data_IF_177664755081
#
_entry.id   IF_177664755081
#
_cell.length_a   1.000
_cell.length_b   1.000
_cell.length_c   1.000
_cell.angle_alpha   90.00
_cell.angle_beta   90.00
_cell.angle_gamma   90.00
#
_symmetry.space_group_name_H-M   'P 1'
#
loop_
_entity.id
_entity.type
_entity.pdbx_description
1 polymer ?
#
# COMPACT_ATOMS: atom_id res chain seq x y z
N UNK A 1 -9.94 -22.35 -13.66
CA UNK A 1 -10.75 -22.96 -12.64
C UNK A 1 -10.35 -22.13 -11.72
N UNK A 2 -9.89 -21.52 -10.89
CA UNK A 2 -9.33 -21.09 -10.03
C UNK A 2 -9.53 -19.67 -9.33
N UNK A 3 -9.49 -18.55 -10.33
CA UNK A 3 -10.02 -17.14 -9.81
C UNK A 3 -11.36 -16.89 -9.66
N UNK A 4 -12.36 -18.06 -10.43
CA UNK A 4 -13.61 -17.94 -9.88
C UNK A 4 -14.28 -18.68 -8.03
N UNK A 5 -12.78 -19.38 -7.76
CA UNK A 5 -13.06 -19.81 -6.62
C UNK A 5 -12.53 -18.58 -5.11
N UNK A 6 -11.96 -18.07 -5.66
CA UNK A 6 -11.09 -16.69 -4.67
C UNK A 6 -12.21 -15.77 -4.98
N UNK A 7 -12.99 -15.18 -6.02
CA UNK A 7 -14.08 -14.57 -5.79
C UNK A 7 -15.16 -14.98 -5.05
N UNK A 8 -15.49 -15.95 -4.76
CA UNK A 8 -16.50 -16.24 -4.58
C UNK A 8 -16.57 -16.68 -3.12
N UNK A 9 -14.91 -16.91 -2.60
CA UNK A 9 -14.56 -16.71 -1.26
C UNK A 9 -14.82 -15.51 -0.82
N UNK A 10 -14.11 -14.43 -1.51
CA UNK A 10 -14.14 -13.31 -0.89
C UNK A 10 -15.69 -12.73 -0.80
N UNK A 11 -16.24 -12.93 -1.64
CA UNK A 11 -17.78 -12.27 -1.64
C UNK A 11 -18.77 -12.81 -0.40
N UNK A 12 -18.06 -14.33 -0.44
CA UNK A 12 -18.96 -15.24 0.73
C UNK A 12 -18.37 -14.48 1.84
N UNK A 13 -16.88 -14.26 2.58
CA UNK A 13 -16.52 -13.93 3.48
C UNK A 13 -16.85 -12.20 3.61
N UNK A 14 -16.49 -11.16 2.88
CA UNK A 14 -17.34 -10.01 3.01
C UNK A 14 -18.72 -9.99 3.15
N UNK A 15 -19.68 -10.99 2.82
CA UNK A 15 -21.40 -10.87 2.58
C UNK A 15 -21.87 -11.31 4.09
N UNK A 16 -20.73 -12.50 4.64
CA UNK A 16 -21.03 -12.82 6.43
C UNK A 16 -20.81 -11.97 7.23
N UNK A 17 -19.42 -11.23 7.10
CA UNK A 17 -19.24 -10.41 8.13
C UNK A 17 -20.21 -9.22 8.03
N UNK A 18 -20.27 -8.22 6.70
CA UNK A 18 -21.61 -7.87 6.73
C UNK A 18 -22.88 -8.37 7.59
N UNK A 19 -23.41 -9.02 7.21
CA UNK A 19 -24.69 -9.86 8.01
C UNK A 19 -24.30 -9.54 9.39
N UNK A 20 -23.23 -10.59 9.89
CA UNK A 20 -22.85 -10.15 11.29
C UNK A 20 -22.91 -9.05 11.82
N UNK A 21 -22.12 -8.01 11.52
CA UNK A 21 -22.16 -6.31 11.62
C UNK A 21 -23.28 -5.92 12.10
N UNK A 22 -23.93 -6.60 10.57
CA UNK A 22 -25.76 -5.68 10.81
C UNK A 22 -26.66 -6.73 12.11
N UNK A 23 -26.38 -7.69 12.00
CA UNK A 23 -26.84 -8.59 12.82
C UNK A 23 -26.85 -8.44 14.52
N UNK A 24 -25.71 -7.78 14.08
CA UNK A 24 -24.98 -6.96 16.30
C UNK A 24 -25.11 -5.86 16.72
N UNK A 25 -25.80 -5.01 16.05
CA UNK A 25 -25.83 -3.73 15.83
C UNK A 25 -25.25 -2.98 16.28
N UNK A 26 -23.88 -3.12 15.73
CA UNK A 26 -22.66 -2.58 15.61
C UNK A 26 -23.26 -1.44 14.76
N UNK A 27 -22.88 -0.23 14.99
CA UNK A 27 -22.89 1.11 14.15
C UNK A 27 -21.81 0.76 13.10
N UNK A 28 -22.12 0.89 11.57
CA UNK A 28 -21.25 0.45 10.68
C UNK A 28 -21.56 1.39 9.67
N UNK A 29 -20.66 1.73 8.79
CA UNK A 29 -20.87 2.42 7.73
C UNK A 29 -20.14 1.84 6.61
N UNK A 30 -21.76 1.66 5.53
CA UNK A 30 -21.84 0.56 4.37
C UNK A 30 -20.75 1.33 3.58
N UNK A 31 -20.82 2.32 3.22
CA UNK A 31 -19.49 2.93 2.24
C UNK A 31 -18.12 2.63 2.82
N UNK A 32 -17.48 2.86 4.12
CA UNK A 32 -16.40 2.49 4.33
C UNK A 32 -16.33 1.33 4.47
N UNK A 33 -16.94 0.36 4.46
CA UNK A 33 -17.22 -1.12 4.09
C UNK A 33 -16.81 -1.59 2.59
N UNK A 34 -18.10 -1.02 1.91
CA UNK A 34 -17.49 -1.62 -0.03
C UNK A 34 -16.12 -0.82 -0.16
N UNK A 35 -15.57 0.38 0.17
CA UNK A 35 -13.90 0.33 0.21
C UNK A 35 -13.23 -0.07 0.22
N UNK A 36 -13.24 -0.84 1.75
CA UNK A 36 -12.37 -1.78 2.36
C UNK A 36 -12.65 -3.07 1.44
N UNK A 37 -13.59 -2.99 1.21
CA UNK A 37 -13.88 -4.45 0.07
C UNK A 37 -13.18 -4.47 -1.03
N UNK A 38 -13.33 -3.27 -1.61
CA UNK A 38 -12.68 -3.11 -3.47
C UNK A 38 -11.19 -2.92 -3.45
N UNK A 39 -10.50 -2.22 -1.96
CA UNK A 39 -9.27 -2.61 -1.62
C UNK A 39 -8.64 -3.38 -2.12
N UNK A 40 -8.99 -4.56 -0.54
CA UNK A 40 -8.65 -6.02 -0.55
C UNK A 40 -9.04 -7.21 -1.61
N UNK A 41 -10.37 -6.72 -2.12
CA UNK A 41 -10.94 -6.92 -4.00
C UNK A 41 -9.60 -7.02 -4.92
N UNK A 42 -9.03 -5.59 -4.65
CA UNK A 42 -7.69 -5.27 -5.16
C UNK A 42 -6.45 -6.03 -5.28
N UNK A 43 -6.48 -5.82 -4.44
CA UNK A 43 -5.06 -6.36 -3.69
C UNK A 43 -5.05 -8.12 -3.96
N UNK A 44 -6.53 -8.64 -3.88
CA UNK A 44 -6.22 -10.01 -4.08
C UNK A 44 -6.10 -10.73 -5.43
N UNK A 45 -6.73 -9.63 -6.60
CA UNK A 45 -6.61 -9.46 -7.70
C UNK A 45 -4.99 -9.47 -8.17
N UNK A 46 -4.50 -8.81 -7.56
CA UNK A 46 -3.28 -8.48 -7.86
C UNK A 46 -2.22 -9.68 -7.74
N UNK A 47 -2.36 -9.95 -6.19
CA UNK A 47 -1.28 -11.21 -6.01
C UNK A 47 -1.80 -12.26 -6.37
N UNK A 48 -3.25 -12.53 -7.02
CA UNK A 48 -3.56 -14.05 -7.97
C UNK A 48 -3.02 -13.90 -9.57
N UNK A 49 -3.37 -12.94 -9.89
CA UNK A 49 -2.46 -12.33 -11.45
C UNK A 49 -0.95 -12.67 -11.12
N UNK A 50 -0.39 -11.73 -10.25
CA UNK A 50 1.06 -12.38 -10.12
C UNK A 50 1.63 -13.86 -9.75
N UNK A 51 0.74 -14.66 -8.68
CA UNK A 51 1.18 -15.74 -8.48
C UNK A 51 0.60 -16.61 -9.79
N UNK A 52 -0.54 -16.53 -10.75
CA UNK A 52 -0.78 -16.87 -12.12
C UNK A 52 0.69 -16.62 -13.04
N UNK A 53 0.89 -15.74 -12.82
CA UNK A 53 2.52 -15.26 -14.07
C UNK A 53 3.48 -16.41 -13.69
N UNK A 54 4.01 -16.30 -12.08
CA UNK A 54 4.59 -17.26 -12.05
C UNK A 54 4.42 -18.94 -12.27
N UNK A 55 3.52 -19.09 -11.33
CA UNK A 55 3.00 -20.79 -12.06
C UNK A 55 3.22 -20.82 -13.56
N UNK A 56 2.69 -19.92 -14.27
CA UNK A 56 3.28 -20.40 -15.39
C UNK A 56 4.64 -20.58 -16.07
N UNK A 57 5.63 -19.71 -15.59
CA UNK A 57 6.67 -19.70 -15.87
C UNK A 57 7.68 -20.24 -15.22
N UNK A 58 7.30 -21.57 -14.21
CA UNK A 58 7.94 -22.42 -13.88
C UNK A 58 7.81 -24.14 -14.07
N UNK A 59 8.55 -24.53 -14.28
CA UNK A 59 8.49 -25.79 -14.29
C UNK A 59 7.99 -26.72 -13.32
N UNK A 60 7.53 -26.71 -12.28
CA UNK A 60 7.09 -27.66 -10.83
C UNK A 60 6.52 -26.74 -10.00
N UNK A 61 5.79 -27.28 -9.54
CA UNK A 61 4.69 -26.94 -8.43
C UNK A 61 4.98 -26.72 -7.27
N UNK A 62 6.07 -27.48 -6.89
CA UNK A 62 6.92 -26.79 -5.87
C UNK A 62 7.86 -25.78 -5.94
N UNK A 63 8.24 -25.22 -7.26
CA UNK A 63 9.22 -24.08 -6.76
C UNK A 63 8.07 -23.18 -7.26
N UNK A 64 7.33 -23.32 -7.82
CA UNK A 64 6.10 -22.54 -8.07
C UNK A 64 5.55 -21.80 -6.59
N UNK A 65 5.18 -22.71 -5.76
CA UNK A 65 5.00 -22.63 -4.10
C UNK A 65 6.46 -21.35 -3.65
N UNK A 66 7.71 -21.87 -3.44
CA UNK A 66 8.46 -21.13 -3.06
C UNK A 66 8.24 -19.75 -3.82
N UNK A 67 8.76 -19.83 -5.43
CA UNK A 67 8.82 -18.63 -5.57
C UNK A 67 7.78 -17.37 -5.24
N UNK A 68 6.14 -17.85 -4.95
CA UNK A 68 5.07 -16.67 -4.59
C UNK A 68 5.09 -16.87 -3.30
N UNK A 69 6.08 -17.60 -2.83
CA UNK A 69 5.92 -16.77 -1.04
C UNK A 69 7.30 -16.21 -1.18
N UNK A 70 8.49 -16.49 -1.50
CA UNK A 70 9.47 -15.27 -2.07
C UNK A 70 8.84 -14.01 -1.93
N UNK A 71 8.17 -13.75 -3.13
CA UNK A 71 7.47 -12.47 -3.81
C UNK A 71 6.57 -12.33 -2.74
N UNK A 72 5.74 -12.46 -1.99
CA UNK A 72 5.11 -12.26 -0.83
C UNK A 72 5.95 -11.42 0.60
N UNK A 73 6.94 -12.09 0.68
CA UNK A 73 7.99 -12.07 1.89
C UNK A 73 8.45 -10.70 0.70
N UNK A 74 8.86 -11.00 -0.14
CA UNK A 74 9.79 -9.62 -0.73
C UNK A 74 8.78 -8.25 -0.64
N UNK A 75 7.36 -8.10 -0.97
CA UNK A 75 6.70 -6.75 -1.16
C UNK A 75 6.39 -6.42 0.37
N UNK A 76 6.25 -7.14 1.02
CA UNK A 76 5.97 -7.03 2.73
C UNK A 76 6.91 -6.65 3.67
N UNK A 77 8.09 -7.51 3.75
CA UNK A 77 9.48 -6.73 4.84
C UNK A 77 10.53 -6.32 3.44
N UNK A 78 11.13 -6.71 2.52
CA UNK A 78 11.96 -6.34 1.92
C UNK A 78 11.87 -4.95 0.83
N UNK A 79 10.91 -4.71 0.61
CA UNK A 79 10.62 -3.48 -0.15
C UNK A 79 10.80 -2.28 0.61
N UNK A 80 10.25 -2.27 1.97
CA UNK A 80 10.61 -0.60 2.60
C UNK A 80 12.34 -0.53 3.15
N UNK A 81 12.90 -1.65 3.25
CA UNK A 81 14.27 -1.38 2.86
C UNK A 81 14.72 -1.51 1.95
N UNK A 82 14.67 -2.03 0.98
CA UNK A 82 14.79 -1.06 -0.33
C UNK A 82 14.91 -0.02 -0.95
N UNK A 83 13.62 0.86 -0.46
CA UNK A 83 13.10 2.30 -1.17
C UNK A 83 14.14 3.09 0.16
N UNK A 84 13.88 2.65 1.10
CA UNK A 84 15.39 3.32 1.97
C UNK A 84 16.38 3.35 1.92
N UNK A 85 17.33 2.17 1.29
CA UNK A 85 18.52 1.98 0.49
C UNK A 85 18.56 2.59 -0.53
N UNK A 86 17.47 3.02 -1.66
CA UNK A 86 17.05 4.02 -2.80
C UNK A 86 17.78 5.49 -2.62
N UNK A 87 16.88 5.71 -1.11
CA UNK A 87 16.45 6.82 -0.75
C UNK A 87 18.58 7.48 -0.03
N UNK A 88 18.90 6.62 0.74
CA UNK A 88 20.15 6.88 0.91
C UNK A 88 21.20 6.69 0.01
N UNK A 89 20.83 6.13 -1.31
CA UNK A 89 22.14 6.44 -2.67
C UNK A 89 21.54 7.77 -3.16
N UNK A 90 20.36 7.71 -3.32
CA UNK A 90 19.77 9.30 -3.67
C UNK A 90 20.79 10.63 -3.10
N UNK A 91 20.62 10.31 -1.99
CA UNK A 91 21.58 11.36 -0.86
C UNK A 91 22.92 11.40 -1.08
N UNK A 92 23.32 10.26 -0.36
CA UNK A 92 24.88 10.39 -0.59
C UNK A 92 25.70 9.87 -1.19
N UNK A 93 25.34 9.85 -2.86
CA UNK A 93 26.17 8.64 -4.14
C UNK A 93 25.45 10.57 -5.66
N UNK A 94 24.17 10.55 -5.12
CA UNK A 94 24.38 11.47 -6.55
C UNK A 94 23.67 12.76 -5.86
N UNK A 95 23.96 13.15 -4.43
CA UNK A 95 23.69 14.93 -3.94
C UNK A 95 22.39 15.14 -4.46
N UNK A 96 21.18 14.44 -4.29
CA UNK A 96 19.73 14.51 -4.23
C UNK A 96 19.43 14.88 -2.82
N UNK A 97 19.40 15.75 -2.46
CA UNK A 97 19.11 16.46 -1.17
C UNK A 97 17.53 16.70 -1.00
N UNK A 98 17.06 17.42 -0.30
CA UNK A 98 15.65 18.14 0.33
C UNK A 98 13.99 17.25 -0.58
N UNK A 99 13.34 17.94 -0.79
CA UNK A 99 11.86 17.32 -1.16
C UNK A 99 11.96 16.28 -2.06
N UNK A 100 12.86 16.90 -2.98
CA UNK A 100 12.64 15.67 -4.45
C UNK A 100 13.17 13.85 -3.90
N UNK A 101 14.00 14.03 -2.78
CA UNK A 101 14.73 12.83 -2.20
C UNK A 101 13.42 11.88 -1.61
N UNK A 102 12.60 12.75 -1.01
CA UNK A 102 11.21 12.21 -0.61
C UNK A 102 9.78 11.93 -1.38
N UNK A 103 10.25 12.68 -2.39
CA UNK A 103 8.81 12.33 -3.53
C UNK A 103 9.34 11.29 -3.96
N UNK A 104 10.63 10.78 -4.39
CA UNK A 104 11.37 9.77 -4.85
C UNK A 104 10.91 8.35 -3.93
N UNK A 105 11.27 8.67 -2.49
CA UNK A 105 11.43 7.42 -1.52
C UNK A 105 9.89 7.46 -1.94
N UNK A 106 8.68 8.35 -1.35
CA UNK A 106 7.86 8.08 -1.10
C UNK A 106 6.94 7.24 -2.15
N UNK A 107 7.09 7.34 -3.44
CA UNK A 107 6.81 6.84 -4.69
C UNK A 107 7.77 5.74 -5.07
N UNK A 108 8.54 5.08 -4.67
CA UNK A 108 9.21 4.23 -4.78
C UNK A 108 8.27 2.75 -3.84
N UNK A 109 8.24 3.24 -2.51
CA UNK A 109 7.26 2.53 -1.55
C UNK A 109 6.16 2.88 -1.42
N UNK A 110 5.05 3.40 -2.74
CA UNK A 110 3.80 3.11 -2.91
C UNK A 110 3.45 2.38 -4.31
N UNK A 111 5.10 2.17 -5.21
CA UNK A 111 4.99 1.00 -5.87
C UNK A 111 4.83 -0.34 -5.30
N UNK A 112 5.08 -0.73 -4.01
CA UNK A 112 4.36 -1.92 -3.57
C UNK A 112 2.93 -2.24 -3.12
N UNK A 113 2.57 -3.25 -4.04
CA UNK A 113 0.97 -3.63 -4.05
C UNK A 113 0.59 -3.97 -2.13
N UNK A 114 1.63 -4.34 -1.44
CA UNK A 114 1.25 -4.33 -0.23
C UNK A 114 1.15 -3.07 0.70
N UNK A 115 2.30 -2.62 0.55
CA UNK A 115 2.27 -0.87 0.78
C UNK A 115 1.09 0.09 0.51
N UNK A 116 1.17 -0.07 -1.15
CA UNK A 116 -0.25 0.72 -1.56
C UNK A 116 -1.89 0.80 -0.75
N UNK A 117 -1.45 -0.63 -0.54
CA UNK A 117 -2.85 -1.41 0.30
C UNK A 117 -3.31 -1.05 1.17
N UNK A 118 -1.58 -1.25 2.37
CA UNK A 118 -1.55 -0.77 3.85
C UNK A 118 -1.78 0.65 3.59
N UNK A 119 -1.65 1.94 2.63
CA UNK A 119 -1.90 3.13 2.40
C UNK A 119 -3.29 3.39 2.44
N UNK A 120 -4.05 2.51 1.48
CA UNK A 120 -5.31 2.60 1.38
C UNK A 120 -6.47 2.30 2.52
N UNK A 121 -5.97 1.56 3.69
CA UNK A 121 -6.51 1.24 4.37
C UNK A 121 -6.46 2.11 5.51
N UNK A 122 -5.30 2.39 6.19
CA UNK A 122 -4.65 3.61 6.90
C UNK A 122 -5.54 4.97 7.00
N UNK A 123 -5.50 5.34 5.43
CA UNK A 123 -6.70 6.51 5.17
C UNK A 123 -7.94 6.65 5.43
N UNK A 124 -8.71 5.41 5.37
CA UNK A 124 -9.86 5.13 5.87
C UNK A 124 -10.29 5.40 7.53
N UNK A 125 -8.83 4.59 8.18
CA UNK A 125 -9.29 5.03 9.02
C UNK A 125 -9.60 6.08 10.26
N UNK A 126 -8.66 6.74 9.20
CA UNK A 126 -9.14 8.93 9.83
C UNK A 126 -10.30 9.65 8.76
N UNK A 127 -10.60 10.80 9.14
CA UNK A 127 -11.80 11.38 8.48
C UNK A 127 -10.75 12.12 7.52
N UNK A 128 -11.65 12.33 6.27
CA UNK A 128 -10.71 13.20 5.44
C UNK A 128 -9.11 13.11 4.88
N UNK A 129 -8.75 15.03 4.29
CA UNK A 129 -7.25 14.69 4.15
C UNK A 129 -6.60 14.75 5.16
N UNK A 130 -6.52 14.58 6.42
CA UNK A 130 -5.52 13.98 7.18
C UNK A 130 -5.04 13.01 7.55
N UNK A 131 -6.70 12.06 7.42
CA UNK A 131 -6.09 10.75 7.05
C UNK A 131 -5.20 10.28 6.12
N UNK A 132 -5.39 10.64 5.10
CA UNK A 132 -4.14 10.63 3.86
C UNK A 132 -3.16 10.80 3.54
N UNK A 133 -2.91 12.02 4.50
CA UNK A 133 -1.70 12.41 4.69
C UNK A 133 -0.57 11.60 6.29
N UNK A 134 -1.66 10.87 7.15
CA UNK A 134 -0.93 10.43 8.32
C UNK A 134 -0.51 9.24 7.21
N UNK A 135 -1.42 8.43 7.17
CA UNK A 135 -1.34 7.51 6.17
C UNK A 135 0.65 7.20 5.21
N UNK A 136 0.39 8.42 4.51
CA UNK A 136 1.48 8.55 4.00
C UNK A 136 3.02 8.99 4.97
N UNK A 137 2.62 9.75 5.44
CA UNK A 137 3.85 10.31 6.80
C UNK A 137 3.99 8.52 7.29
N UNK A 138 3.03 8.21 8.07
CA UNK A 138 2.96 6.40 8.67
C UNK A 138 4.13 5.48 7.92
N UNK A 139 4.36 5.88 6.32
CA UNK A 139 5.50 5.15 5.79
C UNK A 139 6.94 5.22 6.04
N UNK A 140 7.39 6.30 6.45
CA UNK A 140 8.72 7.25 7.03
C UNK A 140 9.08 6.16 8.63
N UNK A 141 10.40 6.13 8.71
CA UNK A 141 10.62 6.06 10.28
C UNK A 141 10.57 7.43 11.07
N UNK A 142 10.55 7.31 11.95
CA UNK A 142 10.87 8.23 13.04
C UNK A 142 12.26 9.49 12.64
N UNK A 143 12.97 8.61 12.45
CA UNK A 143 14.31 9.53 12.31
C UNK A 143 14.11 10.05 10.49
N UNK A 144 13.37 9.77 9.90
CA UNK A 144 13.08 10.95 8.48
C UNK A 144 12.63 12.39 9.49
N UNK A 145 12.87 13.32 8.21
CA UNK A 145 12.62 14.54 8.54
C UNK A 145 11.12 14.90 8.14
N UNK A 146 10.26 14.79 8.94
CA UNK A 146 9.12 14.39 9.27
C UNK A 146 8.34 15.74 8.84
N UNK A 147 8.55 16.89 9.41
CA UNK A 147 8.64 17.70 8.79
C UNK A 147 8.31 17.97 7.47
N UNK A 148 9.69 18.01 6.83
CA UNK A 148 10.06 18.37 5.37
C UNK A 148 8.84 17.57 4.62
N UNK A 149 8.76 15.98 4.94
CA UNK A 149 7.87 15.11 3.73
C UNK A 149 6.46 15.63 4.49
N UNK A 150 6.21 16.26 5.72
CA UNK A 150 4.48 17.21 5.74
C UNK A 150 4.43 18.14 5.14
N UNK A 151 5.15 19.22 5.39
CA UNK A 151 5.28 20.50 4.26
C UNK A 151 5.54 20.48 2.73
N UNK A 152 6.66 20.03 2.53
CA UNK A 152 6.97 20.04 1.02
C UNK A 152 7.03 18.72 0.10
N UNK A 153 6.43 17.60 0.37
CA UNK A 153 6.10 16.21 -0.23
C UNK A 153 4.22 16.21 -0.10
N UNK A 154 4.14 16.58 1.03
CA UNK A 154 2.19 16.27 1.44
C UNK A 154 1.66 17.39 1.52
N UNK A 155 2.15 18.40 1.42
CA UNK A 155 1.88 20.07 1.38
C UNK A 155 0.55 20.16 2.50
N UNK A 156 0.89 19.63 3.97
CA UNK A 156 0.54 19.85 5.22
C UNK A 156 1.42 20.52 6.27
N UNK A 157 0.64 21.08 7.14
CA UNK A 157 0.94 21.70 7.97
C UNK A 157 1.34 20.74 8.97
N UNK A 158 3.00 20.80 9.74
CA UNK A 158 3.31 19.73 10.15
C UNK A 158 2.71 20.57 11.58
N UNK A 159 2.45 19.54 12.52
CA UNK A 159 2.02 20.00 14.09
C UNK A 159 2.43 18.37 15.14
N UNK A 160 2.74 18.65 16.30
CA UNK A 160 2.80 17.57 17.36
C UNK A 160 1.48 17.82 18.41
N UNK A 161 0.83 16.50 18.48
CA UNK A 161 0.00 16.47 19.10
C UNK A 161 0.28 15.37 20.37
N UNK A 162 0.25 15.66 21.53
CA UNK A 162 0.25 15.35 22.51
C UNK A 162 -0.96 13.92 23.36
N UNK A 163 -0.61 12.63 22.95
CA UNK A 163 -1.29 11.34 23.11
C UNK A 163 -1.13 11.07 24.23
N UNK A 164 -2.45 10.57 25.08
CA UNK A 164 -2.17 10.16 26.78
C UNK A 164 -2.04 8.32 26.08
N UNK A 165 -1.07 7.64 26.83
CA UNK A 165 -0.55 6.17 26.22
C UNK A 165 -1.39 5.75 27.63
N UNK A 166 -1.33 4.31 27.89
CA UNK A 166 -1.41 3.64 29.00
C UNK A 166 -0.44 4.28 30.26
N UNK A 167 -1.02 4.17 31.03
CA UNK A 167 -0.31 4.04 32.50
C UNK A 167 -0.24 5.65 32.56
N UNK A 168 -0.92 6.86 32.15
CA UNK A 168 -0.63 8.33 32.07
C UNK A 168 0.63 8.38 31.56
N UNK A 169 1.34 8.12 30.95
CA UNK A 169 2.46 8.54 29.85
C UNK A 169 1.81 9.22 28.85
N UNK A 170 2.28 10.37 28.79
CA UNK A 170 2.31 11.28 27.34
C UNK A 170 3.29 11.02 26.37
N UNK A 171 3.10 10.58 25.26
CA UNK A 171 3.75 10.97 23.95
C UNK A 171 3.56 11.72 22.83
N UNK A 172 4.10 12.51 22.70
CA UNK A 172 4.34 13.47 20.85
C UNK A 172 3.96 12.34 20.22
N UNK A 173 3.54 12.73 19.37
CA UNK A 173 2.95 11.93 18.23
C UNK A 173 3.27 13.54 16.57
N UNK A 174 3.79 12.95 16.01
CA UNK A 174 3.94 13.89 14.33
C UNK A 174 2.28 14.00 13.94
N UNK A 175 1.59 14.85 13.59
CA UNK A 175 1.07 14.93 12.63
C UNK A 175 0.97 16.00 11.08
N UNK A 176 0.62 15.27 10.09
CA UNK A 176 0.75 15.92 9.30
C UNK A 176 -0.95 17.00 8.98
N UNK A 177 -1.52 17.63 9.46
CA UNK A 177 -2.79 18.35 8.88
C UNK A 177 -2.74 18.81 7.40
N UNK A 178 -4.01 18.92 7.06
CA UNK A 178 -4.93 19.50 6.07
C UNK A 178 -4.03 21.09 6.28
N UNK A 179 -3.21 21.08 4.84
CA UNK A 179 -2.69 22.33 4.31
C UNK A 179 -3.65 23.36 3.48
N UNK A 180 -3.06 24.54 3.17
CA UNK A 180 -3.53 25.48 2.01
C UNK A 180 -4.26 24.00 0.80
N UNK A 181 -3.32 23.67 0.96
CA UNK A 181 -2.77 22.66 -1.24
C UNK A 181 -3.92 21.25 -0.44
N UNK A 182 -4.04 20.33 -1.34
CA UNK A 182 -4.37 19.57 -1.38
C UNK A 182 -3.20 18.64 -1.52
N UNK A 183 -3.01 17.21 -1.03
CA UNK A 183 -2.22 16.35 -1.32
C UNK A 183 -1.65 16.35 -2.88
N UNK A 184 -0.70 16.27 -3.51
CA UNK A 184 -0.06 16.10 -5.29
C UNK A 184 -0.74 14.95 -5.49
N UNK A 185 -1.93 14.51 -6.84
CA UNK A 185 -2.30 14.40 -7.37
C UNK A 185 -1.83 12.65 -7.22
N UNK A 186 -0.69 12.51 -8.15
CA UNK A 186 0.09 11.57 -7.54
C UNK A 186 0.12 10.54 -6.62
N UNK A 187 0.11 11.32 -5.38
CA UNK A 187 0.03 10.46 -3.76
C UNK A 187 -1.42 10.63 -3.65
N UNK A 188 -2.68 10.59 -3.90
CA UNK A 188 -3.78 11.20 -3.86
C UNK A 188 -4.38 9.27 -3.96
N UNK A 189 -5.27 8.92 -2.70
CA UNK A 189 -5.75 7.73 -2.96
C UNK A 189 -6.43 7.11 -4.41
N UNK A 190 -7.34 7.88 -5.13
CA UNK A 190 -6.94 7.36 -5.80
C UNK A 190 -5.73 6.78 -6.94
N UNK A 191 -4.74 7.59 -7.10
CA UNK A 191 -3.44 7.18 -7.69
C UNK A 191 -2.57 6.30 -7.39
N UNK A 192 -2.81 5.76 -6.01
CA UNK A 192 -2.12 4.89 -4.88
C UNK A 192 -3.15 3.59 -5.01
N UNK A 193 -4.40 3.39 -5.50
CA UNK A 193 -5.12 2.51 -6.04
C UNK A 193 -4.60 2.21 -7.33
N UNK A 194 -4.64 3.11 -8.32
CA UNK A 194 -4.30 2.38 -9.59
C UNK A 194 -2.58 1.97 -9.69
N UNK A 195 -1.85 2.30 -8.93
CA UNK A 195 -0.16 1.91 -8.69
C UNK A 195 -0.42 0.52 -8.05
N UNK A 196 -1.64 0.22 -7.25
CA UNK A 196 -1.96 -0.93 -6.92
C UNK A 196 -2.58 -2.22 -8.40
N UNK A 197 -3.20 -1.28 -8.99
CA UNK A 197 -3.71 -2.10 -10.09
C UNK A 197 -2.58 -2.14 -11.22
N UNK A 198 -1.88 -1.74 -11.41
CA UNK A 198 -0.91 -1.30 -12.27
C UNK A 198 0.00 -2.48 -12.44
N UNK A 199 -0.09 -3.39 -11.23
CA UNK A 199 0.46 -4.99 -11.21
C UNK A 199 0.18 -6.05 -11.76
N UNK A 200 -1.50 -5.80 -11.96
CA UNK A 200 -1.95 -6.81 -13.25
C UNK A 200 -1.63 -6.77 -14.52
N UNK A 201 -1.36 -5.46 -14.94
CA UNK A 201 -0.74 -5.28 -16.25
C UNK A 201 0.68 -5.96 -16.18
N UNK A 202 1.46 -5.17 -15.05
CA UNK A 202 2.82 -6.10 -15.31
C UNK A 202 2.70 -7.53 -15.40
N UNK A 203 2.09 -8.55 -14.19
CA UNK A 203 1.72 -9.56 -14.24
C UNK A 203 1.21 -10.07 -15.62
N UNK A 204 0.58 -9.46 -16.55
CA UNK A 204 0.23 -10.20 -17.47
C UNK A 204 1.36 -10.01 -18.09
N UNK A 205 2.04 -8.98 -18.31
CA UNK A 205 2.93 -8.72 -19.45
C UNK A 205 4.41 -9.54 -19.25
N UNK A 206 4.43 -9.88 -18.38
CA UNK A 206 5.61 -10.97 -17.62
C UNK A 206 4.56 -12.21 -17.77
N UNK A 207 3.58 -12.94 -18.59
CA UNK A 207 2.96 -13.84 -18.70
C UNK A 207 3.57 -13.81 -20.28
N UNK A 208 2.87 -13.00 -20.83
CA UNK A 208 2.76 -12.93 -22.32
C UNK A 208 4.23 -13.11 -22.77
N UNK A 209 5.24 -12.52 -22.22
CA UNK A 209 6.68 -13.05 -22.39
C UNK A 209 7.14 -14.30 -22.20
N UNK A 210 7.13 -14.80 -21.31
CA UNK A 210 7.07 -16.08 -20.77
C UNK A 210 6.49 -17.18 -21.58
N UNK A 211 5.53 -17.16 -22.12
CA UNK A 211 5.00 -17.73 -22.60
C UNK A 211 5.09 -18.00 -24.43
N UNK A 212 5.64 -16.97 -24.79
CA UNK A 212 5.98 -16.81 -26.25
C UNK A 212 7.67 -17.38 -26.97
N UNK A 213 8.29 -17.14 -25.38
CA UNK A 213 9.52 -17.98 -25.49
C UNK A 213 9.42 -19.57 -25.40
N UNK A 214 8.33 -20.07 -24.82
CA UNK A 214 8.23 -21.01 -24.63
C UNK A 214 7.88 -21.99 -25.75
N UNK A 215 7.16 -21.57 -27.06
CA UNK A 215 6.42 -22.03 -28.15
C UNK A 215 7.05 -21.54 -29.21
N UNK A 216 8.59 -21.36 -28.98
CA UNK A 216 9.90 -21.63 -30.00
C UNK A 216 11.05 -22.25 -29.76
#
# INVERSE_FOLDING_TARGET
>A
MTSSSVAVSLAAGFGLTALFLVGSNITFNAGLYALFALFTGGLALVMVAIAVSISGAVPSSRLSLVANAFVYVYFTFIWNSLANGVSNLLNNQLGIGGSLRWHLTLFIKLLSPTQSYKTLVDSMVGSGENAERLARLGMFSRDADTEVICGDVLRGNFTTVTVQGFGNQTFERPVCEAGSQAVPFYFSDPAVFVYLLAWIGVAAAVSYYTFEKVDL
#
